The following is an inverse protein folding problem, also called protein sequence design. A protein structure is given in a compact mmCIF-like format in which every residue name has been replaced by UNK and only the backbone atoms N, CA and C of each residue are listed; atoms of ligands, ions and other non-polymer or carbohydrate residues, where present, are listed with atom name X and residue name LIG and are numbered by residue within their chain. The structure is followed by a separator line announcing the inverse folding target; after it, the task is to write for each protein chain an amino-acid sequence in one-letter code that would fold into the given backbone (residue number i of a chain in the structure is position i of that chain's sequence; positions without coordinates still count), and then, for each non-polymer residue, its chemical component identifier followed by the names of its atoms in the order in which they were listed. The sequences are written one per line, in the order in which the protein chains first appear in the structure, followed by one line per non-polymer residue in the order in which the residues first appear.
data_IF_024511549872
#
_entry.id   IF_024511549872
#
_cell.length_a   1.000
_cell.length_b   1.000
_cell.length_c   1.000
_cell.angle_alpha   90.00
_cell.angle_beta   90.00
_cell.angle_gamma   90.00
#
_symmetry.space_group_name_H-M   'P 1'
#
loop_
_entity.id
_entity.type
_entity.pdbx_description
1 polymer ?
#
# COMPACT_ATOMS: atom_id res chain seq x y z
N UNK A 1 9.76 -29.22 3.39
CA UNK A 1 11.09 -28.74 4.12
C UNK A 1 10.87 -28.81 5.47
N UNK A 2 12.59 -28.51 6.36
CA UNK A 2 12.35 -28.56 7.67
C UNK A 2 12.56 -27.10 8.19
N UNK A 3 12.85 -26.56 8.74
CA UNK A 3 12.61 -25.21 9.55
C UNK A 3 14.20 -24.10 8.94
N UNK A 4 14.75 -24.68 8.82
CA UNK A 4 16.30 -24.27 8.90
C UNK A 4 16.51 -24.37 7.17
N UNK A 5 15.86 -25.08 6.31
CA UNK A 5 15.91 -25.16 4.97
C UNK A 5 14.83 -23.96 4.44
N UNK A 6 13.68 -23.96 4.90
CA UNK A 6 12.97 -22.58 4.78
C UNK A 6 13.52 -21.10 5.52
N UNK A 7 14.34 -21.16 6.08
CA UNK A 7 15.18 -20.11 6.50
C UNK A 7 15.98 -19.75 5.49
N UNK A 8 16.94 -20.61 4.78
CA UNK A 8 17.56 -20.09 3.55
C UNK A 8 16.96 -19.78 2.61
N UNK A 9 15.80 -20.90 2.58
CA UNK A 9 15.07 -20.00 0.81
C UNK A 9 14.90 -18.93 1.04
N UNK A 10 14.16 -18.29 1.91
CA UNK A 10 13.56 -17.21 2.14
C UNK A 10 14.37 -15.93 2.67
N UNK A 11 15.69 -16.31 3.09
CA UNK A 11 16.53 -15.31 3.75
C UNK A 11 15.94 -14.78 5.28
N UNK A 12 14.91 -15.69 6.17
CA UNK A 12 13.89 -15.00 7.00
C UNK A 12 15.14 -15.84 8.25
N UNK A 13 15.24 -15.83 9.03
CA UNK A 13 15.48 -16.08 10.41
C UNK A 13 14.96 -17.03 11.06
N UNK A 14 15.32 -18.50 11.38
CA UNK A 14 14.49 -19.37 11.99
C UNK A 14 13.66 -18.40 13.39
N UNK A 15 14.35 -17.96 13.93
CA UNK A 15 13.78 -17.26 14.91
C UNK A 15 12.67 -16.22 14.83
N UNK A 16 12.95 -15.54 13.47
CA UNK A 16 11.86 -14.65 12.58
C UNK A 16 10.81 -15.36 12.42
N UNK A 17 11.11 -16.59 12.20
CA UNK A 17 9.99 -17.85 11.20
C UNK A 17 9.05 -17.67 12.62
N UNK A 18 9.96 -18.54 13.72
CA UNK A 18 8.93 -18.42 14.79
C UNK A 18 8.01 -17.80 15.29
N UNK A 19 8.74 -16.40 14.83
CA UNK A 19 7.79 -15.33 15.63
C UNK A 19 6.76 -14.45 14.82
N UNK A 20 6.84 -14.79 13.09
CA UNK A 20 5.60 -14.96 12.22
C UNK A 20 4.23 -15.94 12.65
N UNK A 21 4.82 -17.17 12.82
CA UNK A 21 4.01 -18.47 13.15
C UNK A 21 2.77 -18.24 14.31
N UNK A 22 3.96 -17.79 15.83
CA UNK A 22 3.27 -16.71 16.99
C UNK A 22 2.02 -16.09 16.73
N UNK A 23 2.52 -14.74 15.75
CA UNK A 23 1.88 -13.99 15.27
C UNK A 23 0.98 -14.27 14.65
N UNK A 24 0.76 -15.32 14.17
CA UNK A 24 0.24 -15.71 13.06
C UNK A 24 -0.20 -15.29 11.79
N UNK A 25 0.86 -14.77 11.05
CA UNK A 25 1.56 -14.62 9.75
C UNK A 25 1.64 -15.20 9.07
N UNK A 26 2.02 -16.56 9.63
CA UNK A 26 2.55 -17.60 8.79
C UNK A 26 1.91 -19.29 9.28
N UNK A 27 1.15 -19.59 8.47
CA UNK A 27 1.06 -21.14 8.98
C UNK A 27 1.74 -21.66 9.73
N UNK A 28 1.30 -22.73 10.71
CA UNK A 28 2.32 -23.78 11.45
C UNK A 28 2.71 -24.56 10.67
N UNK A 29 3.62 -25.26 10.64
CA UNK A 29 4.16 -26.29 9.91
C UNK A 29 3.67 -27.87 10.37
N UNK A 30 3.41 -28.54 9.50
CA UNK A 30 2.51 -29.53 9.82
C UNK A 30 3.84 -30.62 10.58
N UNK A 31 3.16 -31.31 11.80
CA UNK A 31 4.10 -31.93 12.76
C UNK A 31 4.63 -32.98 12.54
N UNK A 32 5.56 -33.32 11.70
CA UNK A 32 6.28 -34.95 11.82
C UNK A 32 6.86 -35.34 12.33
N UNK A 33 7.10 -34.82 13.96
CA UNK A 33 7.61 -35.48 15.36
C UNK A 33 7.56 -34.14 16.17
N UNK A 34 7.39 -34.83 17.77
CA UNK A 34 7.01 -33.23 18.71
C UNK A 34 8.01 -32.57 18.63
N UNK A 35 8.94 -32.86 17.81
CA UNK A 35 10.07 -31.44 17.73
C UNK A 35 10.43 -31.33 16.43
N UNK A 36 9.91 -31.45 15.29
CA UNK A 36 10.02 -31.40 14.21
C UNK A 36 8.54 -31.37 13.44
N UNK A 37 8.62 -29.64 12.74
CA UNK A 37 7.66 -29.24 11.52
C UNK A 37 8.36 -29.59 10.26
N UNK A 38 6.97 -29.74 9.10
CA UNK A 38 7.28 -29.74 7.96
C UNK A 38 6.68 -28.18 7.26
N UNK A 39 7.42 -27.90 6.25
CA UNK A 39 6.97 -26.48 5.61
C UNK A 39 6.62 -27.01 4.34
N UNK A 40 6.11 -26.14 3.29
CA UNK A 40 6.17 -26.13 2.01
C UNK A 40 6.44 -25.26 1.26
N UNK A 41 5.95 -25.27 0.05
CA UNK A 41 6.67 -24.29 -0.75
C UNK A 41 5.13 -22.69 -0.70
N UNK A 42 4.07 -22.93 -0.21
CA UNK A 42 3.04 -21.83 0.44
C UNK A 42 3.87 -21.44 1.30
N UNK A 43 4.33 -21.58 2.39
CA UNK A 43 5.18 -20.93 3.34
C UNK A 43 6.68 -20.09 2.66
N UNK A 44 6.51 -20.70 2.09
CA UNK A 44 7.97 -19.84 1.01
C UNK A 44 7.08 -18.54 0.58
N UNK A 45 6.50 -19.05 -0.61
CA UNK A 45 5.23 -17.54 -0.87
C UNK A 45 4.66 -17.00 0.04
N UNK A 46 4.14 -17.41 1.40
CA UNK A 46 3.61 -16.33 2.42
C UNK A 46 4.96 -15.99 2.55
N UNK A 47 5.84 -16.09 3.34
CA UNK A 47 6.93 -15.78 3.70
C UNK A 47 7.51 -14.13 2.95
N UNK A 48 7.75 -14.52 1.72
CA UNK A 48 8.35 -13.49 0.53
C UNK A 48 6.97 -12.55 0.84
N UNK A 49 5.70 -12.47 0.73
CA UNK A 49 5.38 -11.57 0.68
C UNK A 49 5.13 -10.95 2.00
N UNK A 50 5.09 -11.47 3.04
CA UNK A 50 5.06 -10.46 4.60
C UNK A 50 6.22 -10.13 4.64
N UNK A 51 7.45 -10.53 3.76
CA UNK A 51 8.73 -9.41 4.01
C UNK A 51 8.63 -8.00 2.99
N UNK A 52 7.92 -8.34 1.76
CA UNK A 52 7.59 -7.60 1.57
C UNK A 52 6.86 -6.37 1.57
N UNK A 53 5.62 -6.91 1.98
CA UNK A 53 4.51 -5.77 2.88
C UNK A 53 5.34 -5.03 3.71
N UNK A 54 6.25 -5.70 4.82
CA UNK A 54 6.78 -4.95 5.93
C UNK A 54 8.17 -3.77 5.33
N UNK A 55 9.14 -4.90 4.52
CA UNK A 55 10.43 -4.17 4.20
C UNK A 55 9.88 -2.75 3.25
N UNK A 56 9.06 -3.41 2.04
CA UNK A 56 9.08 -2.26 1.13
C UNK A 56 7.93 -1.67 1.39
N UNK A 57 6.66 -1.78 1.56
CA UNK A 57 5.20 -1.88 1.83
C UNK A 57 5.73 -1.03 2.97
N UNK A 58 6.12 -0.79 4.06
CA UNK A 58 6.17 -0.48 5.50
C UNK A 58 5.02 -0.75 6.34
N UNK A 59 4.46 -1.63 6.49
CA UNK A 59 3.22 -2.10 7.09
C UNK A 59 3.65 -2.56 8.49
N UNK A 60 3.27 -2.76 9.76
CA UNK A 60 3.15 -3.09 10.95
C UNK A 60 3.05 -4.42 10.31
N UNK A 61 3.60 -5.31 11.23
CA UNK A 61 3.33 -6.55 11.64
C UNK A 61 1.78 -6.80 12.07
N UNK A 62 1.00 -6.56 12.56
CA UNK A 62 -0.44 -6.37 12.99
C UNK A 62 -0.96 -5.82 11.62
N UNK A 63 -0.88 -4.71 11.16
CA UNK A 63 -1.04 -4.53 9.78
C UNK A 63 -1.08 -5.16 8.23
N UNK A 64 0.04 -6.30 8.58
CA UNK A 64 0.31 -7.32 7.72
C UNK A 64 -0.58 -8.57 8.00
N UNK A 65 -0.60 -8.98 9.24
CA UNK A 65 -1.97 -9.63 9.85
C UNK A 65 -3.32 -9.80 9.03
N UNK A 66 -3.44 -8.11 9.34
CA UNK A 66 -5.38 -8.11 8.92
C UNK A 66 -4.81 -8.27 7.49
N UNK A 67 -3.88 -7.68 7.06
CA UNK A 67 -4.24 -7.69 5.53
C UNK A 67 -4.19 -9.07 5.07
N UNK A 68 -3.74 -10.53 5.90
CA UNK A 68 -3.54 -11.63 5.42
C UNK A 68 -4.41 -12.29 5.53
N UNK A 69 -5.46 -12.04 6.79
CA UNK A 69 -6.78 -12.26 7.07
C UNK A 69 -7.72 -12.06 6.41
N UNK A 70 -7.75 -11.08 5.81
CA UNK A 70 -8.82 -10.39 4.80
C UNK A 70 -8.03 -11.29 3.37
N UNK A 71 -7.26 -11.05 3.31
CA UNK A 71 -6.65 -12.16 1.82
C UNK A 71 -7.35 -14.00 1.67
N UNK A 72 -7.19 -14.63 3.44
CA UNK A 72 -7.61 -15.58 3.41
C UNK A 72 -8.78 -16.20 3.52
N UNK A 73 -9.90 -15.09 3.67
CA UNK A 73 -11.14 -15.16 3.57
C UNK A 73 -12.29 -14.84 2.22
N UNK A 74 -12.14 -16.53 1.89
CA UNK A 74 -12.67 -16.25 0.57
C UNK A 74 -13.73 -15.59 0.78
N UNK A 75 -14.83 -15.35 1.39
CA UNK A 75 -16.36 -14.56 1.36
C UNK A 75 -16.14 -12.63 1.32
N UNK A 76 -15.04 -12.80 1.27
CA UNK A 76 -14.41 -10.91 0.77
C UNK A 76 -13.99 -10.66 -0.50
N UNK A 77 -14.77 -10.00 -1.09
CA UNK A 77 -14.79 -9.36 -2.24
C UNK A 77 -13.01 -8.54 -2.45
N UNK A 78 -12.51 -8.21 -3.50
CA UNK A 78 -11.28 -7.74 -3.53
C UNK A 78 -11.48 -6.09 -3.30
N UNK A 79 -12.68 -5.70 -3.14
CA UNK A 79 -12.68 -4.41 -3.00
C UNK A 79 -12.71 -4.04 -1.43
N UNK A 80 -13.50 -4.79 -0.96
CA UNK A 80 -13.40 -4.96 0.85
C UNK A 80 -11.78 -5.37 0.85
N UNK A 81 -10.89 -6.39 0.32
CA UNK A 81 -9.50 -6.71 0.86
C UNK A 81 -8.76 -5.18 0.49
N UNK A 82 -8.73 -4.21 -0.79
CA UNK A 82 -8.43 -3.59 -0.83
C UNK A 82 -8.45 -2.02 -0.21
N UNK A 83 -9.93 -1.94 0.31
CA UNK A 83 -10.00 -0.91 1.15
C UNK A 83 -9.64 -1.89 2.45
N UNK A 84 -9.56 -2.39 2.76
CA UNK A 84 -8.45 -2.85 4.34
C UNK A 84 -7.40 -2.65 4.41
N UNK A 85 -6.85 -2.29 2.88
CA UNK A 85 -5.28 -2.64 2.51
C UNK A 85 -4.70 -1.01 3.16
N UNK A 86 -5.94 -0.06 1.86
CA UNK A 86 -5.82 1.20 2.40
C UNK A 86 -5.80 1.65 3.23
N UNK A 87 -6.69 1.03 4.02
CA UNK A 87 -6.90 1.93 5.82
C UNK A 87 -5.56 1.59 6.51
N UNK A 88 -5.01 0.48 6.82
CA UNK A 88 -3.20 1.11 7.22
C UNK A 88 -2.86 1.22 6.54
N UNK A 89 -2.72 1.77 5.22
CA UNK A 89 -1.45 2.41 4.54
C UNK A 89 -1.46 3.75 4.36
N UNK A 90 -2.44 4.07 4.66
CA UNK A 90 -2.78 5.65 4.28
C UNK A 90 -2.72 6.56 5.96
N UNK A 91 -1.68 7.49 6.09
CA UNK A 91 -1.85 7.82 7.64
C UNK A 91 -2.89 8.75 7.87
N UNK A 92 -3.56 7.83 8.93
CA UNK A 92 -4.91 7.93 9.78
C UNK A 92 -4.25 9.14 11.07
N UNK A 93 -4.03 10.33 10.82
CA UNK A 93 -3.91 11.16 11.62
C UNK A 93 -4.91 11.85 11.70
N UNK A 94 -6.14 11.72 12.56
CA UNK A 94 -6.80 11.90 13.01
C UNK A 94 -6.64 13.53 13.75
N UNK A 95 -6.23 14.79 13.06
CA UNK A 95 -6.26 15.83 13.36
C UNK A 95 -7.59 16.88 14.18
N UNK A 96 -7.28 17.61 14.73
CA UNK A 96 -8.41 18.19 15.75
C UNK A 96 -9.63 18.50 14.32
N UNK A 97 -11.13 18.11 15.22
CA UNK A 97 -11.86 18.48 14.40
C UNK A 97 -12.27 20.07 14.56
N UNK A 98 -12.06 20.60 13.68
CA UNK A 98 -11.75 22.40 12.98
C UNK A 98 -12.72 22.80 12.15
N UNK A 99 -12.24 23.80 11.74
CA UNK A 99 -12.86 24.59 10.28
C UNK A 99 -12.11 24.00 8.89
N UNK A 100 -10.91 23.92 9.01
CA UNK A 100 -9.83 23.60 8.51
C UNK A 100 -10.37 22.01 7.66
N UNK A 101 -10.85 21.13 8.57
CA UNK A 101 -10.91 19.56 8.28
C UNK A 101 -12.75 19.52 7.44
N UNK A 102 -13.26 20.38 7.97
CA UNK A 102 -14.77 20.64 7.25
C UNK A 102 -14.83 21.08 6.04
N UNK A 103 -13.79 22.13 5.42
CA UNK A 103 -13.18 22.70 4.36
C UNK A 103 -12.95 21.95 3.31
N UNK A 104 -11.85 21.19 4.38
CA UNK A 104 -11.26 19.86 3.26
C UNK A 104 -12.26 18.73 3.04
N UNK A 105 -12.67 18.45 3.76
CA UNK A 105 -13.83 17.43 3.38
C UNK A 105 -14.93 17.94 2.19
N UNK A 106 -15.13 18.98 2.22
CA UNK A 106 -15.55 19.55 0.82
C UNK A 106 -14.93 19.63 -0.35
N UNK A 107 -14.29 20.03 0.09
CA UNK A 107 -12.62 20.64 -1.15
C UNK A 107 -12.54 18.47 -1.89
N UNK A 108 -12.55 17.69 -0.81
CA UNK A 108 -12.30 16.27 -1.49
C UNK A 108 -13.83 15.45 -2.09
N UNK A 109 -14.87 16.00 -1.22
CA UNK A 109 -16.14 15.35 -2.13
C UNK A 109 -16.56 15.92 -3.45
N UNK A 110 -16.43 17.59 -3.55
CA UNK A 110 -16.30 18.69 -5.13
C UNK A 110 -15.23 17.69 -6.00
N UNK A 111 -14.32 16.93 -5.55
CA UNK A 111 -13.53 16.43 -6.28
C UNK A 111 -14.05 15.11 -6.44
N UNK A 112 -14.65 14.43 -5.98
CA UNK A 112 -15.10 13.14 -6.35
C UNK A 112 -16.27 13.15 -7.31
N UNK A 113 -17.34 14.15 -6.70
CA UNK A 113 -18.64 13.92 -7.54
C UNK A 113 -18.11 15.29 -8.78
N UNK A 114 -16.90 16.04 -9.10
CA UNK A 114 -16.73 16.27 -10.45
C UNK A 114 -16.31 15.58 -11.80
N UNK A 115 -15.53 14.61 -10.97
CA UNK A 115 -14.20 13.35 -11.82
C UNK A 115 -15.54 12.09 -11.90
N UNK A 116 -16.56 12.29 -10.87
CA UNK A 116 -17.92 11.21 -11.32
C UNK A 116 -17.43 9.77 -10.48
N UNK A 117 -15.84 9.95 -10.06
CA UNK A 117 -15.76 9.07 -9.01
C UNK A 117 -16.87 8.10 -7.72
N UNK A 118 -17.02 6.52 -7.76
CA UNK A 118 -17.84 6.22 -6.95
C UNK A 118 -17.12 5.43 -5.68
N UNK A 119 -16.92 6.57 -4.66
CA UNK A 119 -16.44 6.64 -3.30
C UNK A 119 -17.49 6.95 -2.46
N UNK A 120 -17.57 6.06 -1.30
CA UNK A 120 -18.55 6.55 -0.21
C UNK A 120 -17.44 7.41 0.60
N UNK A 121 -18.11 8.28 1.50
CA UNK A 121 -17.71 9.23 2.20
C UNK A 121 -17.06 8.49 3.77
N UNK A 122 -17.51 7.32 3.94
CA UNK A 122 -16.80 6.19 5.19
C UNK A 122 -15.31 5.58 4.52
N UNK A 123 -15.18 5.96 3.06
CA UNK A 123 -14.06 5.31 2.45
C UNK A 123 -12.52 6.08 3.65
N UNK A 124 -11.58 5.17 3.56
CA UNK A 124 -10.88 5.13 4.38
C UNK A 124 -9.60 6.37 3.60
N UNK A 125 -9.85 5.89 2.25
CA UNK A 125 -8.67 7.06 0.94
C UNK A 125 -9.29 8.30 1.32
N UNK A 126 -11.11 8.46 1.39
CA UNK A 126 -11.61 9.84 1.14
C UNK A 126 -11.16 10.87 2.69
N UNK A 127 -11.33 9.91 3.56
CA UNK A 127 -10.50 10.07 4.86
C UNK A 127 -9.26 11.23 5.09
N UNK A 128 -8.25 10.20 4.51
CA UNK A 128 -6.96 10.25 4.45
C UNK A 128 -6.69 11.49 3.12
N UNK A 129 -7.40 11.85 2.44
CA UNK A 129 -7.41 12.51 1.27
C UNK A 129 -7.73 13.76 2.33
N UNK A 130 -9.00 13.98 3.07
CA UNK A 130 -9.35 15.26 3.58
C UNK A 130 -8.83 15.59 5.02
N UNK A 131 -7.75 14.38 5.41
CA UNK A 131 -6.49 14.55 6.36
C UNK A 131 -5.43 15.74 6.22
N UNK A 132 -5.17 15.07 4.56
CA UNK A 132 -3.91 15.44 3.72
C UNK A 132 -4.38 17.29 3.58
N UNK A 133 -5.27 17.38 2.81
CA UNK A 133 -6.08 18.69 2.73
C UNK A 133 -6.44 19.57 4.04
N UNK A 134 -6.93 19.00 4.91
CA UNK A 134 -6.82 19.85 6.34
C UNK A 134 -5.33 20.50 6.89
N UNK A 135 -4.65 19.43 6.96
CA UNK A 135 -2.85 19.60 7.17
C UNK A 135 -2.84 20.64 6.22
N UNK A 136 -2.87 20.43 4.68
CA UNK A 136 -2.67 21.66 3.81
C UNK A 136 -3.05 23.42 4.13
N UNK A 137 -4.56 23.27 4.34
CA UNK A 137 -5.40 24.37 4.78
C UNK A 137 -4.55 25.04 6.14
N UNK A 138 -4.46 24.19 7.47
CA UNK A 138 -3.53 24.95 8.35
C UNK A 138 -2.38 25.62 8.66
N UNK A 139 -1.61 25.01 7.62
CA UNK A 139 -0.18 25.36 7.04
C UNK A 139 -0.42 27.02 6.33
N UNK A 140 -1.50 27.54 5.75
CA UNK A 140 -1.73 28.54 4.79
C UNK A 140 -1.61 28.24 3.44
N UNK A 141 -1.83 27.11 3.18
CA UNK A 141 -1.48 26.48 1.61
C UNK A 141 -3.12 26.01 1.16
N UNK A 142 -4.12 27.30 1.00
CA UNK A 142 -5.72 27.04 0.77
C UNK A 142 -5.31 26.44 -0.63
N UNK A 143 -4.66 27.21 -1.26
CA UNK A 143 -4.79 27.42 -2.79
C UNK A 143 -3.99 26.03 -3.59
N UNK A 144 -3.75 24.96 -2.36
CA UNK A 144 -3.07 23.93 -3.38
C UNK A 144 -4.04 23.26 -3.89
N UNK A 145 -5.50 22.82 -3.41
CA UNK A 145 -6.61 22.41 -3.67
C UNK A 145 -7.08 22.76 -4.63
N UNK A 146 -7.14 23.97 -4.87
CA UNK A 146 -7.53 24.51 -6.44
C UNK A 146 -6.84 24.60 -7.74
N UNK A 147 -5.39 24.77 -6.89
CA UNK A 147 -3.91 25.11 -8.52
C UNK A 147 -3.91 23.39 -8.82
N UNK A 148 -3.78 22.33 -7.43
CA UNK A 148 -3.12 21.04 -8.33
C UNK A 148 -3.50 20.01 -8.25
N UNK A 149 -4.97 19.78 -7.44
CA UNK A 149 -6.00 18.85 -7.06
C UNK A 149 -6.53 18.13 -8.39
N UNK A 150 -6.48 18.94 -9.33
CA UNK A 150 -6.97 18.30 -10.23
C UNK A 150 -6.14 17.04 -11.73
N UNK A 151 -4.52 18.35 -11.18
CA UNK A 151 -4.08 17.36 -11.66
C UNK A 151 -3.16 16.30 -11.20
N UNK A 152 -3.10 16.15 -9.78
CA UNK A 152 -3.16 15.28 -8.91
C UNK A 152 -3.97 13.73 -9.41
N UNK A 153 -5.33 14.38 -9.51
CA UNK A 153 -6.14 13.74 -10.05
C UNK A 153 -6.14 12.47 -11.45
N UNK A 154 -5.87 13.85 -12.83
CA UNK A 154 -5.68 13.02 -14.07
C UNK A 154 -4.44 12.15 -13.87
N UNK A 155 -3.54 12.28 -12.98
CA UNK A 155 -2.44 11.24 -12.90
C UNK A 155 -2.82 9.93 -11.98
N UNK A 156 -3.65 10.66 -10.88
CA UNK A 156 -3.95 9.15 -10.49
C UNK A 156 -4.86 7.84 -10.99
N UNK A 157 -5.99 8.83 -11.70
CA UNK A 157 -6.80 8.22 -13.02
C UNK A 157 -5.93 7.06 -13.40
N UNK A 158 -4.98 7.89 -14.00
CA UNK A 158 -3.99 7.26 -15.53
C UNK A 158 -3.36 5.85 -14.58
N UNK A 159 -3.33 5.90 -13.42
CA UNK A 159 -1.81 5.00 -12.60
C UNK A 159 -3.46 4.21 -12.25
N UNK A 160 -4.42 4.35 -11.17
CA UNK A 160 -5.20 3.57 -10.98
C UNK A 160 -5.95 2.43 -12.41
N UNK A 161 -5.94 2.83 -13.65
CA UNK A 161 -6.02 2.37 -14.91
C UNK A 161 -4.65 1.29 -15.16
N UNK A 162 -4.07 1.57 -14.94
CA UNK A 162 -2.80 0.54 -14.87
C UNK A 162 -2.94 -0.54 -13.94
N UNK A 163 -2.66 -0.15 -12.76
CA UNK A 163 -3.33 -1.16 -11.56
C UNK A 163 -4.34 -1.92 -11.41
N UNK A 164 -5.42 -1.35 -11.37
CA UNK A 164 -6.40 -2.66 -12.37
C UNK A 164 -6.49 -3.41 -13.22
N UNK A 165 -5.68 -2.72 -14.35
CA UNK A 165 -5.55 -3.43 -15.57
C UNK A 165 -4.25 -4.75 -14.98
N UNK A 166 -3.20 -4.32 -14.30
CA UNK A 166 -2.47 -5.41 -13.75
C UNK A 166 -3.20 -6.46 -12.86
N UNK A 167 -4.10 -5.98 -12.03
CA UNK A 167 -4.82 -6.49 -10.83
C UNK A 167 -5.57 -7.83 -11.88
N UNK A 168 -6.08 -7.33 -13.10
CA UNK A 168 -7.22 -7.91 -13.75
C UNK A 168 -6.32 -9.29 -14.68
N UNK A 169 -5.56 -9.29 -15.04
CA UNK A 169 -4.86 -9.99 -15.73
C UNK A 169 -3.55 -11.07 -14.72
N UNK A 170 -3.46 -10.83 -13.46
CA UNK A 170 -2.87 -11.74 -12.59
C UNK A 170 -4.03 -12.58 -11.66
N UNK A 171 -5.47 -11.97 -11.66
CA UNK A 171 -6.77 -12.43 -11.31
C UNK A 171 -6.80 -13.82 -11.72
N UNK A 172 -6.29 -14.02 -13.17
CA UNK A 172 -6.87 -15.16 -13.63
C UNK A 172 -5.46 -16.19 -13.65
N UNK A 173 -4.98 -16.26 -12.55
CA UNK A 173 -3.41 -17.11 -12.46
C UNK A 173 -3.48 -17.51 -10.61
N UNK A 174 -5.11 -17.59 -10.63
CA UNK A 174 -5.29 -18.05 -9.32
C UNK A 174 -4.94 -17.60 -7.74
N UNK A 175 -4.38 -16.55 -7.68
CA UNK A 175 -4.46 -15.71 -6.32
C UNK A 175 -4.44 -14.27 -6.66
N UNK A 176 -5.79 -14.04 -7.14
CA UNK A 176 -6.16 -12.58 -7.38
C UNK A 176 -6.57 -11.22 -6.11
N UNK A 177 -6.45 -12.21 -4.64
CA UNK A 177 -6.35 -11.79 -3.69
C UNK A 177 -5.25 -11.15 -3.27
N UNK A 178 -4.08 -11.83 -3.12
CA UNK A 178 -3.00 -11.42 -3.16
C UNK A 178 -2.23 -10.80 -3.80
N UNK A 179 -2.61 -10.36 -5.51
CA UNK A 179 -2.06 -10.27 -6.80
C UNK A 179 -2.42 -8.16 -5.90
N UNK A 180 -3.49 -8.58 -5.54
CA UNK A 180 -4.05 -6.74 -5.44
C UNK A 180 -3.81 -6.27 -4.19
N UNK A 181 -3.44 -6.66 -3.05
CA UNK A 181 -3.08 -6.66 -1.93
C UNK A 181 -1.04 -6.40 -2.27
N UNK A 182 -0.71 -7.07 -3.37
CA UNK A 182 0.73 -6.98 -3.45
C UNK A 182 0.83 -5.28 -4.16
N UNK A 183 -0.11 -5.39 -5.16
CA UNK A 183 -0.68 -4.15 -6.53
C UNK A 183 -0.60 -3.18 -5.66
N UNK A 184 -1.42 -3.16 -4.75
CA UNK A 184 -1.55 -1.45 -3.75
C UNK A 184 -0.25 -0.86 -3.13
N UNK A 185 -0.12 -2.23 -2.31
CA UNK A 185 1.23 -1.80 -1.08
C UNK A 185 2.36 -1.48 -1.53
N UNK A 186 3.02 -2.36 -2.63
CA UNK A 186 4.21 -2.40 -3.21
C UNK A 186 3.87 -1.08 -4.65
N UNK A 187 2.81 -0.96 -4.70
CA UNK A 187 2.41 0.11 -6.38
C UNK A 187 2.20 1.55 -5.12
N UNK A 188 1.98 1.74 -3.88
CA UNK A 188 1.92 2.78 -3.09
C UNK A 188 3.73 3.56 -3.08
N UNK A 189 4.80 2.02 -2.92
CA UNK A 189 6.21 2.54 -2.65
C UNK A 189 6.49 2.88 -4.10
N UNK A 190 6.57 2.43 -4.72
CA UNK A 190 6.56 2.47 -6.29
C UNK A 190 6.36 3.86 -6.78
N UNK A 191 5.00 4.32 -6.50
CA UNK A 191 4.55 5.67 -7.42
C UNK A 191 5.19 6.97 -6.14
N UNK A 192 4.88 6.53 -4.80
CA UNK A 192 5.93 7.41 -4.02
C UNK A 192 7.44 8.02 -4.32
N UNK A 193 7.95 6.69 -4.96
CA UNK A 193 9.56 7.11 -5.20
C UNK A 193 9.34 7.28 -6.87
N UNK A 194 8.74 6.81 -7.30
CA UNK A 194 8.52 7.74 -9.29
C UNK A 194 8.33 9.15 -8.99
N UNK A 195 7.25 9.67 -7.78
CA UNK A 195 7.32 11.14 -7.90
C UNK A 195 8.41 11.81 -7.25
N UNK A 196 8.65 11.15 -6.23
CA UNK A 196 10.28 12.22 -5.80
C UNK A 196 10.93 12.14 -7.33
N UNK A 197 11.19 11.09 -7.90
CA UNK A 197 12.46 11.16 -8.59
C UNK A 197 11.84 12.27 -9.97
N UNK A 198 10.83 11.77 -10.17
CA UNK A 198 9.87 12.81 -11.12
C UNK A 198 10.58 14.69 -10.49
N UNK A 199 10.25 14.59 -8.85
CA UNK A 199 10.33 15.97 -9.07
C UNK A 199 11.89 16.32 -8.66
N UNK A 200 12.40 15.38 -8.50
CA UNK A 200 14.44 15.85 -8.11
C UNK A 200 14.73 16.55 -10.04
N UNK A 201 13.86 15.39 -10.65
CA UNK A 201 14.42 15.59 -12.39
C UNK A 201 13.76 17.03 -12.75
N UNK A 202 12.60 17.31 -12.60
CA UNK A 202 12.04 18.56 -12.64
C UNK A 202 12.34 19.67 -11.62
N UNK A 203 12.65 19.54 -10.82
CA UNK A 203 13.72 21.36 -9.90
C UNK A 203 15.24 21.15 -10.91
N UNK A 204 15.58 19.72 -11.14
CA UNK A 204 16.93 20.18 -11.80
C UNK A 204 17.00 21.26 -13.56
N UNK A 205 15.58 20.61 -13.85
CA UNK A 205 15.31 21.36 -15.27
C UNK A 205 15.13 23.08 -15.32
N UNK A 206 14.20 23.25 -13.66
CA UNK A 206 13.57 24.31 -13.94
C UNK A 206 14.73 25.29 -12.85
N UNK A 207 15.96 24.56 -11.70
CA UNK A 207 16.69 25.41 -10.98
C UNK A 207 18.29 24.74 -11.29
N UNK A 208 18.66 23.87 -12.40
CA UNK A 208 19.97 23.14 -12.67
C UNK A 208 20.67 24.26 -13.73
N UNK A 209 21.51 24.68 -13.33
CA UNK A 209 22.95 25.42 -14.77
C UNK A 209 23.38 24.19 -15.07
N UNK A 210 23.62 23.38 -15.79
CA UNK A 210 24.06 22.73 -16.57
C UNK A 210 24.48 21.15 -16.13
N UNK A 211 24.20 20.13 -17.17
CA UNK A 211 24.84 19.01 -16.46
C UNK A 211 25.78 18.47 -16.08
N UNK A 212 25.75 17.42 -15.52
CA UNK A 212 26.94 16.76 -14.41
C UNK A 212 27.20 15.67 -16.22
N UNK A 213 28.51 15.94 -16.60
CA UNK A 213 29.09 15.39 -17.62
C UNK A 213 28.80 13.82 -17.16
N UNK A 214 28.24 12.94 -18.17
CA UNK A 214 28.05 11.80 -17.59
C UNK A 214 29.54 11.14 -18.37
N UNK A 215 30.38 11.12 -17.03
CA UNK A 215 31.77 10.09 -17.44
C UNK A 215 31.46 8.95 -17.69
N UNK A 216 32.31 8.08 -18.30
CA UNK A 216 32.01 6.67 -18.52
C UNK A 216 31.58 5.53 -17.92
#
# INVERSE_FOLDING_TARGET
MRVGELSRRTGVSVPTIKYYVREGLLPAGELSSPNQARYDESHVRRLRLVRALIDVGGLSVAAVRDVLEAVGDPGRSVHEVLGAAHDRIAPGAGGPDDAARDTARRQAAELIARRGWRVDADNPAFRSLADALAAFNRLGHERFAEVSLDAYADAAERIAAVDVAYVAREAARDDLVEGAVVGTVLGDAVLASLRRLAQVDASARAHGTGRPSTGE
#
